data_IF_873577814745
#
_entry.id   IF_873577814745
#
_cell.length_a   1.000
_cell.length_b   1.000
_cell.length_c   1.000
_cell.angle_alpha   90.00
_cell.angle_beta   90.00
_cell.angle_gamma   90.00
#
_symmetry.space_group_name_H-M   'P 1'
#
loop_
_entity.id
_entity.type
_entity.pdbx_description
1 polymer ?
#
# COMPACT_ATOMS: atom_id res chain seq x y z
N UNK A 1 -22.93 28.70 -25.13
CA UNK A 1 -22.21 28.00 -24.08
C UNK A 1 -22.72 27.07 -24.93
N UNK A 2 -21.66 25.98 -24.34
CA UNK A 2 -22.35 24.33 -24.83
C UNK A 2 -22.86 24.00 -24.11
N UNK A 3 -24.03 23.37 -24.21
CA UNK A 3 -24.83 22.77 -23.33
C UNK A 3 -24.44 21.45 -23.45
N UNK A 4 -23.22 20.91 -22.75
CA UNK A 4 -23.16 19.54 -22.60
C UNK A 4 -23.05 19.13 -21.46
N UNK A 5 -23.57 18.16 -20.53
CA UNK A 5 -23.38 17.56 -19.14
C UNK A 5 -22.93 16.44 -19.60
N UNK A 6 -21.72 15.98 -18.30
CA UNK A 6 -21.22 14.79 -18.57
C UNK A 6 -21.22 14.13 -16.68
N UNK A 7 -21.41 13.33 -16.59
CA UNK A 7 -21.37 12.23 -15.32
C UNK A 7 -20.70 11.03 -14.95
N UNK A 8 -19.86 11.01 -14.60
CA UNK A 8 -18.43 10.28 -14.63
C UNK A 8 -18.68 9.20 -13.16
N UNK A 9 -19.16 8.05 -13.25
CA UNK A 9 -18.71 7.21 -12.07
C UNK A 9 -17.37 6.73 -11.67
N UNK A 10 -16.33 7.02 -10.47
CA UNK A 10 -15.31 6.64 -10.52
C UNK A 10 -15.21 5.56 -9.41
N UNK A 11 -15.97 5.28 -8.47
CA UNK A 11 -16.08 4.55 -7.80
C UNK A 11 -17.68 4.26 -7.58
N UNK A 12 -17.90 2.73 -7.02
CA UNK A 12 -19.31 2.30 -6.76
C UNK A 12 -20.23 2.31 -7.83
N UNK A 13 -21.60 2.15 -8.10
CA UNK A 13 -22.25 2.08 -9.04
C UNK A 13 -23.28 3.49 -8.89
N UNK A 14 -23.74 4.09 -9.86
CA UNK A 14 -25.28 4.77 -9.99
C UNK A 14 -25.49 4.89 -11.22
N UNK A 15 -27.08 5.23 -11.05
CA UNK A 15 -28.43 5.03 -11.87
C UNK A 15 -28.58 6.36 -12.45
N UNK A 16 -28.83 6.99 -13.85
CA UNK A 16 -29.01 8.62 -14.45
C UNK A 16 -30.50 7.90 -15.03
N UNK A 17 -31.50 8.54 -14.69
CA UNK A 17 -32.84 8.77 -15.00
C UNK A 17 -33.10 9.69 -16.13
N UNK A 18 -33.71 10.08 -17.53
CA UNK A 18 -33.56 11.18 -18.23
C UNK A 18 -34.76 10.90 -19.06
N UNK A 19 -35.61 11.35 -19.22
CA UNK A 19 -36.95 11.30 -20.50
C UNK A 19 -37.38 9.70 -20.60
N UNK A 20 -37.31 9.07 -19.30
CA UNK A 20 -37.88 7.62 -19.50
C UNK A 20 -36.55 6.61 -19.72
N UNK A 21 -35.36 7.29 -20.36
CA UNK A 21 -34.16 6.32 -20.48
C UNK A 21 -33.39 6.21 -19.41
N UNK A 22 -32.84 5.03 -18.65
CA UNK A 22 -32.38 4.96 -17.40
C UNK A 22 -30.93 4.05 -17.92
N UNK A 23 -29.98 4.53 -17.56
CA UNK A 23 -28.63 4.16 -17.54
C UNK A 23 -27.75 4.21 -16.31
N UNK A 24 -27.48 2.55 -15.99
CA UNK A 24 -26.69 2.80 -14.85
C UNK A 24 -25.44 2.51 -15.00
N UNK A 25 -24.27 3.20 -14.38
CA UNK A 25 -23.15 3.53 -14.23
C UNK A 25 -22.10 2.67 -13.65
N UNK A 26 -21.28 1.71 -13.85
CA UNK A 26 -20.11 1.49 -12.45
C UNK A 26 -19.26 2.15 -12.89
N UNK A 27 -17.34 2.08 -12.30
CA UNK A 27 -16.59 2.33 -11.90
C UNK A 27 -15.81 2.55 -14.02
N UNK A 28 -15.57 3.74 -13.63
CA UNK A 28 -15.12 4.40 -14.93
C UNK A 28 -16.24 4.62 -16.02
N UNK A 29 -17.34 4.43 -16.01
CA UNK A 29 -18.19 5.05 -16.66
C UNK A 29 -19.33 5.93 -16.78
N UNK A 30 -19.30 7.00 -17.84
CA UNK A 30 -19.80 8.38 -17.92
C UNK A 30 -20.37 7.89 -19.02
N UNK A 31 -21.60 9.12 -18.79
CA UNK A 31 -23.30 9.28 -19.31
C UNK A 31 -22.76 10.55 -19.79
N UNK A 32 -22.79 11.38 -21.27
CA UNK A 32 -22.45 12.13 -21.70
C UNK A 32 -23.98 12.83 -22.40
N UNK A 33 -25.06 14.32 -22.35
CA UNK A 33 -26.04 14.58 -22.88
C UNK A 33 -25.82 16.00 -23.17
N UNK A 34 -26.76 16.09 -24.06
CA UNK A 34 -27.43 17.65 -24.34
C UNK A 34 -28.79 17.82 -23.85
N UNK A 35 -29.27 18.96 -23.57
CA UNK A 35 -30.67 19.32 -23.11
C UNK A 35 -31.82 18.91 -24.04
N UNK A 36 -31.79 18.95 -25.59
CA UNK A 36 -32.27 18.59 -26.43
C UNK A 36 -31.96 17.38 -26.94
N UNK A 37 -31.26 16.81 -26.21
CA UNK A 37 -31.26 14.99 -26.94
C UNK A 37 -32.07 14.09 -26.38
N UNK A 38 -32.51 13.58 -26.37
CA UNK A 38 -33.59 12.33 -26.59
C UNK A 38 -32.44 10.78 -25.72
N UNK A 39 -31.70 11.17 -26.09
CA UNK A 39 -31.44 9.76 -25.25
C UNK A 39 -29.88 10.31 -24.54
N UNK A 40 -29.44 9.24 -23.67
CA UNK A 40 -27.79 9.43 -22.85
C UNK A 40 -26.90 8.90 -24.02
N UNK A 41 -25.84 9.57 -24.16
CA UNK A 41 -24.45 8.78 -24.60
C UNK A 41 -23.46 8.23 -23.55
N UNK A 42 -23.27 6.95 -23.76
CA UNK A 42 -22.26 6.09 -22.49
C UNK A 42 -21.08 5.68 -22.88
N UNK A 43 -20.16 6.45 -22.14
CA UNK A 43 -18.66 5.73 -22.59
C UNK A 43 -18.06 5.23 -21.48
N UNK A 44 -16.94 4.64 -21.73
CA UNK A 44 -15.71 4.14 -20.52
C UNK A 44 -15.02 4.76 -20.62
N UNK A 45 -14.54 5.70 -19.84
CA UNK A 45 -13.27 6.56 -18.82
C UNK A 45 -12.29 5.40 -19.13
N UNK A 46 -10.71 5.43 -19.30
CA UNK A 46 -9.57 5.16 -18.78
C UNK A 46 -9.44 5.19 -17.56
N UNK A 47 -9.68 4.28 -16.51
CA UNK A 47 -9.37 3.87 -14.91
C UNK A 47 -7.69 4.54 -14.69
N UNK A 48 -7.04 4.43 -13.76
CA UNK A 48 -6.05 4.34 -13.53
C UNK A 48 -5.26 2.89 -13.19
N UNK A 49 -4.54 2.52 -12.73
CA UNK A 49 -4.09 1.19 -12.43
C UNK A 49 -3.62 1.33 -10.94
N UNK A 50 -4.20 0.44 -9.60
CA UNK A 50 -4.22 0.28 -8.48
C UNK A 50 -2.72 0.05 -8.76
N UNK A 51 -1.23 0.84 -7.56
CA UNK A 51 -0.15 0.18 -6.63
C UNK A 51 -0.27 -1.22 -6.67
N UNK A 52 0.68 -2.24 -6.59
CA UNK A 52 0.76 -3.24 -5.85
C UNK A 52 2.48 -3.36 -5.58
N UNK A 53 2.72 -3.13 -5.73
CA UNK A 53 4.76 -3.12 -5.32
C UNK A 53 5.35 -1.59 -5.80
N UNK A 54 6.05 -1.33 -4.73
CA UNK A 54 6.22 -1.18 -3.36
C UNK A 54 4.89 -0.46 -3.10
N UNK A 55 4.44 -1.46 -2.27
CA UNK A 55 2.68 -1.44 -1.46
C UNK A 55 3.54 -0.03 -0.06
N UNK A 56 2.03 0.87 -0.25
CA UNK A 56 2.00 1.92 0.38
C UNK A 56 2.73 1.99 1.68
N UNK A 57 3.56 2.93 1.84
CA UNK A 57 4.30 2.56 3.59
C UNK A 57 5.46 1.78 3.78
N UNK A 58 5.54 0.81 2.39
CA UNK A 58 6.54 -0.33 2.45
C UNK A 58 7.93 -0.04 2.80
N UNK A 59 8.77 -0.73 3.92
CA UNK A 59 10.11 -0.74 4.27
C UNK A 59 10.66 -1.25 2.92
N UNK A 60 12.08 -1.09 2.02
CA UNK A 60 12.70 -1.51 1.40
C UNK A 60 14.17 -1.67 1.98
N UNK A 61 14.65 -2.73 1.93
CA UNK A 61 16.07 -3.17 2.53
C UNK A 61 17.01 -2.97 1.42
N UNK A 62 18.46 -1.89 1.36
CA UNK A 62 19.19 -2.13 0.87
C UNK A 62 20.88 -2.82 1.51
N UNK A 63 21.48 -3.66 1.25
CA UNK A 63 22.56 -4.03 2.06
C UNK A 63 23.66 -3.31 2.33
N UNK A 64 23.89 -3.06 3.53
CA UNK A 64 25.33 -2.39 3.98
C UNK A 64 26.45 -2.34 2.77
N UNK A 65 26.79 -1.22 2.29
CA UNK A 65 27.49 -1.07 1.73
C UNK A 65 27.44 -0.66 0.23
N UNK A 66 26.26 -1.14 0.02
CA UNK A 66 25.39 -0.68 -1.53
C UNK A 66 25.41 0.91 -1.22
N UNK A 67 25.13 1.56 -2.76
CA UNK A 67 24.95 2.96 -2.65
C UNK A 67 23.59 3.35 -3.51
N UNK A 68 22.88 1.64 -3.61
CA UNK A 68 21.20 1.98 -4.47
C UNK A 68 20.61 1.12 -4.59
N UNK A 69 19.95 1.00 -4.58
CA UNK A 69 18.69 -0.56 -4.39
C UNK A 69 18.12 -0.61 -5.74
N UNK A 70 17.88 -1.73 -6.50
CA UNK A 70 16.71 -1.84 -7.14
C UNK A 70 15.59 -2.43 -6.37
N UNK A 71 14.70 -1.76 -7.45
CA UNK A 71 12.97 -1.98 -6.60
C UNK A 71 12.21 -2.01 -8.19
N UNK A 72 11.36 -3.90 -8.13
CA UNK A 72 10.32 -3.70 -8.70
C UNK A 72 8.94 -2.63 -8.22
N UNK A 73 8.64 -1.96 -9.51
CA UNK A 73 7.52 -1.28 -9.26
C UNK A 73 6.33 -2.04 -9.71
N UNK A 74 5.02 -2.70 -9.87
CA UNK A 74 4.37 -3.05 -10.28
C UNK A 74 2.39 -2.81 -9.60
N UNK A 75 1.65 -2.60 -10.73
CA UNK A 75 0.44 -1.96 -10.67
C UNK A 75 -0.80 -2.93 -11.40
N UNK A 76 -1.55 -2.79 -10.89
CA UNK A 76 -3.38 -3.73 -11.51
C UNK A 76 -3.09 -3.45 -13.26
N UNK A 77 -3.23 -4.82 -14.24
CA UNK A 77 -3.73 -4.38 -15.45
C UNK A 77 -4.77 -4.01 -15.78
N UNK A 78 -4.92 -3.05 -16.64
CA UNK A 78 -6.03 -2.04 -16.87
C UNK A 78 -6.40 -2.53 -18.73
N UNK A 79 -7.61 -3.10 -18.59
CA UNK A 79 -8.18 -4.20 -19.97
C UNK A 79 -8.42 -2.51 -21.54
N UNK A 80 -8.02 -1.82 -21.61
CA UNK A 80 -8.11 -1.20 -22.13
C UNK A 80 -6.94 0.45 -22.09
N UNK A 81 -6.05 -0.43 -21.51
CA UNK A 81 -4.90 0.47 -21.52
C UNK A 81 -3.84 -0.17 -22.70
N UNK A 82 -3.21 0.50 -23.53
CA UNK A 82 -2.33 0.61 -24.64
C UNK A 82 -0.72 1.03 -23.57
N UNK A 83 -0.56 1.31 -22.74
CA UNK A 83 0.59 1.28 -21.61
C UNK A 83 0.31 2.34 -20.16
N UNK A 84 1.05 2.84 -19.88
CA UNK A 84 1.41 3.01 -18.68
C UNK A 84 2.25 4.43 -18.82
N UNK A 85 2.30 5.19 -17.80
CA UNK A 85 3.18 6.28 -17.03
C UNK A 85 3.14 6.24 -15.68
N UNK A 86 4.59 5.89 -15.38
CA UNK A 86 5.21 5.95 -13.98
C UNK A 86 5.85 6.65 -13.64
N UNK A 87 5.10 7.52 -12.65
CA UNK A 87 6.32 8.79 -12.05
C UNK A 87 7.13 8.26 -10.55
N UNK A 88 8.08 8.74 -10.47
CA UNK A 88 8.72 8.34 -9.14
C UNK A 88 9.00 9.99 -8.68
N UNK A 89 9.41 10.12 -7.38
CA UNK A 89 9.48 11.64 -6.61
C UNK A 89 9.90 11.37 -5.05
N UNK A 90 10.87 12.00 -4.48
CA UNK A 90 10.98 12.47 -3.60
C UNK A 90 10.10 13.15 -2.89
N UNK A 91 9.44 13.71 -3.09
CA UNK A 91 8.41 14.58 -2.56
C UNK A 91 6.91 13.96 -2.91
N UNK A 92 5.78 14.07 -2.05
CA UNK A 92 4.27 13.87 -2.20
C UNK A 92 3.63 14.83 -3.23
N UNK A 93 4.27 16.02 -3.82
CA UNK A 93 3.88 17.08 -4.67
C UNK A 93 4.35 16.81 -6.26
N UNK A 94 5.11 15.83 -6.17
CA UNK A 94 5.90 15.45 -7.27
C UNK A 94 6.54 16.83 -7.78
N UNK A 95 7.24 17.74 -7.28
CA UNK A 95 7.81 18.62 -7.53
C UNK A 95 9.63 18.29 -8.05
N UNK A 96 9.90 16.89 -7.18
CA UNK A 96 11.66 16.80 -7.53
C UNK A 96 11.26 15.45 -8.23
N UNK A 97 10.84 14.93 -9.28
CA UNK A 97 10.74 13.83 -10.08
C UNK A 97 12.07 13.49 -10.12
N UNK A 98 11.86 12.21 -9.88
CA UNK A 98 13.22 11.10 -10.10
C UNK A 98 13.09 10.17 -11.12
N UNK A 99 12.17 10.24 -11.51
CA UNK A 99 11.51 9.16 -13.32
C UNK A 99 9.88 9.46 -13.03
N UNK A 100 10.26 9.96 -14.71
CA UNK A 100 8.89 9.93 -15.17
C UNK A 100 9.30 9.40 -16.72
N UNK A 101 8.56 8.06 -16.78
CA UNK A 101 8.25 7.00 -17.71
C UNK A 101 7.46 6.60 -17.98
N UNK A 102 7.13 6.25 -19.89
CA UNK A 102 6.35 5.56 -20.17
C UNK A 102 6.72 4.22 -20.50
N UNK A 103 5.43 3.07 -20.34
CA UNK A 103 5.93 1.67 -20.49
C UNK A 103 4.67 0.90 -21.10
N UNK A 104 4.89 -0.38 -21.35
CA UNK A 104 3.61 -1.04 -22.11
C UNK A 104 3.07 -2.17 -21.24
N UNK A 105 4.20 -2.82 -20.32
CA UNK A 105 4.19 -3.07 -19.00
C UNK A 105 3.57 -3.41 -17.70
N UNK A 106 3.18 -4.14 -17.52
CA UNK A 106 2.41 -3.38 -15.94
C UNK A 106 2.99 -4.21 -14.57
N UNK A 107 4.36 -4.01 -14.98
CA UNK A 107 6.00 -3.87 -13.83
C UNK A 107 7.27 -3.50 -14.81
N UNK A 108 7.68 -2.47 -13.92
CA UNK A 108 9.13 -2.48 -14.53
C UNK A 108 10.03 -2.21 -13.07
N UNK A 109 11.48 -2.47 -13.46
CA UNK A 109 12.21 -2.66 -12.46
C UNK A 109 13.14 -0.95 -12.51
N UNK A 110 13.37 -0.62 -11.66
CA UNK A 110 14.09 0.59 -11.27
C UNK A 110 15.13 0.62 -10.14
N UNK A 111 16.53 0.50 -11.46
CA UNK A 111 17.73 1.11 -10.31
C UNK A 111 18.21 1.79 -10.00
N UNK A 112 19.03 1.94 -9.15
CA UNK A 112 19.71 3.21 -8.97
C UNK A 112 19.20 4.24 -7.75
N UNK A 113 18.15 3.34 -7.08
CA UNK A 113 17.57 4.49 -5.95
C UNK A 113 18.04 4.32 -4.71
N UNK A 114 19.01 5.56 -3.96
CA UNK A 114 19.51 5.90 -2.83
C UNK A 114 18.68 5.47 -1.89
N UNK A 115 18.98 5.40 -0.38
CA UNK A 115 18.35 5.39 0.78
C UNK A 115 17.91 6.61 0.66
N UNK A 116 16.46 6.61 1.61
CA UNK A 116 15.32 7.84 1.20
C UNK A 116 13.81 6.96 1.21
N UNK A 117 12.84 8.35 1.36
CA UNK A 117 11.78 8.09 1.42
C UNK A 117 11.50 8.45 -0.38
N UNK A 118 10.19 7.52 -0.59
CA UNK A 118 9.92 8.32 -2.21
C UNK A 118 8.42 8.08 -2.56
N UNK A 119 8.04 8.50 -3.60
CA UNK A 119 6.66 8.70 -4.11
C UNK A 119 6.08 8.32 -5.46
N UNK A 120 5.21 7.72 -5.59
CA UNK A 120 4.78 7.46 -6.69
C UNK A 120 3.66 6.89 -7.22
N UNK A 121 3.07 6.88 -8.72
CA UNK A 121 2.33 7.08 -9.08
C UNK A 121 1.85 6.31 -10.73
N UNK A 122 0.69 5.86 -10.85
CA UNK A 122 1.33 5.55 -12.32
C UNK A 122 -0.30 6.23 -13.28
N UNK A 123 -0.32 6.42 -14.34
CA UNK A 123 -1.29 6.58 -15.22
C UNK A 123 -1.60 5.17 -16.26
N UNK A 124 -2.89 5.16 -16.31
CA UNK A 124 -2.67 4.35 -17.99
C UNK A 124 -3.35 5.33 -19.30
N UNK A 125 -2.81 4.63 -20.49
CA UNK A 125 -3.50 5.68 -21.43
C UNK A 125 -3.96 4.57 -22.62
N UNK A 126 -5.11 4.57 -23.44
CA UNK A 126 -5.35 3.97 -24.83
C UNK A 126 -4.62 3.97 -25.61
N UNK A 127 -5.11 3.18 -26.42
CA UNK A 127 -4.80 3.68 -27.95
C UNK A 127 -4.45 4.60 -28.76
N UNK A 128 -5.84 5.31 -28.07
CA UNK A 128 -5.93 6.93 -28.80
C UNK A 128 -4.86 8.33 -28.22
N UNK A 129 -4.25 7.41 -26.92
CA UNK A 129 -3.56 8.47 -26.02
C UNK A 129 -4.42 8.74 -24.90
N UNK A 130 -5.47 8.63 -25.02
CA UNK A 130 -5.98 9.25 -23.73
C UNK A 130 -5.74 8.59 -22.67
N UNK A 131 -5.16 9.91 -21.50
CA UNK A 131 -4.77 9.48 -20.22
C UNK A 131 -5.75 9.10 -19.12
N UNK A 132 -5.65 8.39 -18.33
CA UNK A 132 -6.31 8.12 -17.02
C UNK A 132 -5.99 9.63 -15.93
N UNK A 133 -7.25 9.39 -15.10
CA UNK A 133 -6.40 10.08 -13.93
C UNK A 133 -5.26 9.34 -13.66
N UNK A 134 -4.89 10.10 -12.45
CA UNK A 134 -3.78 8.97 -11.05
C UNK A 134 -3.96 8.68 -10.52
N UNK A 135 -2.99 7.53 -10.32
CA UNK A 135 -3.86 6.51 -8.87
C UNK A 135 -3.40 7.02 -8.41
N UNK A 136 -3.49 6.05 -7.01
CA UNK A 136 -3.13 7.08 -5.46
C UNK A 136 -1.65 7.09 -5.26
N UNK A 137 -1.06 7.55 -4.74
CA UNK A 137 0.05 8.19 -4.41
C UNK A 137 0.53 6.97 -3.42
N UNK A 138 1.45 6.34 -4.11
CA UNK A 138 2.02 5.56 -3.06
C UNK A 138 3.71 6.13 -2.00
N UNK A 139 3.58 5.00 -1.02
CA UNK A 139 5.06 6.14 -0.04
C UNK A 139 5.90 4.56 0.03
N UNK A 140 7.15 4.38 -0.11
CA UNK A 140 7.95 3.69 0.32
C UNK A 140 8.88 4.05 0.63
N UNK A 141 10.02 3.62 1.40
CA UNK A 141 11.17 3.98 2.05
C UNK A 141 12.24 2.95 1.85
N UNK A 142 13.43 3.68 1.40
CA UNK A 142 14.60 2.45 1.14
C UNK A 142 15.56 2.98 2.39
N UNK A 143 15.80 1.43 3.41
CA UNK A 143 16.55 1.88 4.62
C UNK A 143 17.83 0.64 4.22
N UNK A 144 18.99 1.13 5.05
CA UNK A 144 20.12 0.30 5.18
C UNK A 144 19.75 -1.00 5.68
N UNK A 145 19.69 -1.80 5.66
CA UNK A 145 19.97 -3.20 6.20
C UNK A 145 20.87 -2.96 7.50
N UNK A 146 20.99 -2.77 8.78
CA UNK A 146 21.94 -2.17 9.64
C UNK A 146 22.44 -3.89 9.94
N UNK A 147 23.98 -4.11 9.67
CA UNK A 147 24.90 -5.03 9.60
C UNK A 147 25.05 -4.91 10.77
N UNK A 148 24.03 -4.86 11.70
CA UNK A 148 24.34 -5.11 13.42
C UNK A 148 23.29 -5.84 13.66
N UNK A 149 23.46 -7.33 14.12
CA UNK A 149 22.66 -8.01 15.46
C UNK A 149 23.45 -6.94 16.44
N UNK A 150 22.69 -5.26 16.59
CA UNK A 150 22.79 -4.94 17.78
C UNK A 150 20.98 -5.79 18.16
N UNK A 151 21.21 -7.30 18.44
CA UNK A 151 19.98 -7.98 19.41
C UNK A 151 19.92 -6.21 20.81
N UNK A 152 19.05 -5.90 20.50
CA UNK A 152 18.21 -5.29 21.30
C UNK A 152 17.37 -6.84 22.34
N UNK A 153 17.18 -6.49 23.68
CA UNK A 153 16.99 -8.06 24.37
C UNK A 153 15.84 -8.15 23.52
N UNK A 154 15.09 -9.39 23.48
CA UNK A 154 13.71 -9.85 23.33
C UNK A 154 13.29 -10.86 23.76
N UNK A 155 12.96 -11.10 25.17
CA UNK A 155 12.74 -12.19 26.00
C UNK A 155 11.17 -12.81 26.11
N UNK A 156 10.86 -13.64 25.39
CA UNK A 156 9.09 -13.75 25.10
C UNK A 156 9.19 -15.09 26.33
N UNK A 157 7.62 -14.96 26.90
CA UNK A 157 7.90 -15.96 27.85
C UNK A 157 7.09 -17.09 27.04
N UNK A 158 6.93 -18.17 27.38
CA UNK A 158 5.63 -18.94 26.87
C UNK A 158 4.07 -18.76 26.47
N UNK A 159 4.07 -18.46 25.25
CA UNK A 159 2.24 -18.38 25.21
C UNK A 159 1.65 -19.14 26.09
N UNK A 160 0.88 -18.30 26.10
CA UNK A 160 -0.96 -18.73 27.13
C UNK A 160 -1.66 -18.99 26.11
N UNK A 161 -2.30 -20.16 25.48
CA UNK A 161 -3.67 -19.73 25.45
C UNK A 161 -4.97 -19.77 25.65
N UNK A 162 -6.23 -18.92 25.50
CA UNK A 162 -7.43 -18.78 25.90
C UNK A 162 -8.26 -18.27 24.68
N UNK A 163 -8.70 -19.78 24.57
CA UNK A 163 -9.73 -19.79 23.90
C UNK A 163 -8.67 -19.74 22.60
N UNK A 164 -9.42 -18.64 21.46
CA UNK A 164 -9.28 -17.98 20.55
C UNK A 164 -7.69 -17.03 20.26
N UNK A 165 -7.73 -16.75 21.75
CA UNK A 165 -6.77 -15.42 21.97
C UNK A 165 -5.23 -16.38 22.77
N UNK A 166 -4.26 -15.16 22.44
CA UNK A 166 -3.08 -16.02 22.68
C UNK A 166 -2.43 -14.50 23.76
N UNK A 167 -2.26 -14.84 24.75
CA UNK A 167 -1.67 -13.90 25.74
C UNK A 167 0.09 -14.35 25.36
N UNK A 168 0.44 -12.61 25.31
CA UNK A 168 2.27 -12.60 24.97
C UNK A 168 2.24 -11.61 26.14
N UNK A 169 3.35 -12.21 26.83
CA UNK A 169 4.23 -11.71 27.49
C UNK A 169 5.93 -11.69 27.40
N UNK A 170 6.65 -10.76 27.64
CA UNK A 170 8.13 -10.40 27.62
C UNK A 170 8.60 -9.27 28.30
N UNK A 171 10.25 -9.11 27.96
CA UNK A 171 11.10 -8.20 28.44
C UNK A 171 11.32 -7.94 27.68
N UNK A 172 11.47 -6.64 26.67
CA UNK A 172 12.71 -6.14 25.82
C UNK A 172 13.73 -4.55 26.69
N UNK A 173 14.48 -3.94 25.96
CA UNK A 173 14.72 -2.54 26.61
C UNK A 173 14.33 -1.26 26.50
N UNK A 174 14.39 -0.39 27.85
CA UNK A 174 13.08 0.45 28.30
C UNK A 174 13.32 0.95 27.07
N UNK A 175 12.19 1.57 27.07
CA UNK A 175 11.66 2.57 26.24
C UNK A 175 12.03 2.28 24.48
N UNK A 176 11.63 0.94 24.10
CA UNK A 176 11.07 -0.19 22.92
C UNK A 176 10.11 0.48 23.08
N UNK A 177 9.58 -0.03 21.26
CA UNK A 177 8.48 -0.03 21.34
C UNK A 177 8.16 -1.51 20.55
N UNK A 178 7.13 -1.96 21.05
CA UNK A 178 6.46 -3.72 20.76
C UNK A 178 5.37 -3.20 19.81
N UNK A 179 5.84 -4.48 19.50
CA UNK A 179 4.33 -5.07 18.17
C UNK A 179 4.29 -6.33 18.54
N UNK A 180 3.11 -6.81 18.14
CA UNK A 180 2.37 -8.10 17.87
C UNK A 180 1.72 -8.23 17.21
N UNK A 181 1.97 -9.36 15.69
CA UNK A 181 1.25 -9.11 14.96
C UNK A 181 0.89 -8.01 14.10
N UNK A 182 1.80 -7.05 14.09
CA UNK A 182 1.88 -5.62 13.54
C UNK A 182 1.25 -4.79 14.66
N UNK A 183 0.52 -5.18 15.27
CA UNK A 183 -0.39 -4.32 16.26
C UNK A 183 0.86 -3.63 17.64
N UNK A 184 1.13 -2.58 17.61
CA UNK A 184 1.21 -1.93 19.02
C UNK A 184 0.84 -2.78 20.22
N UNK A 185 2.25 -2.85 21.21
CA UNK A 185 1.52 -2.87 22.75
C UNK A 185 1.51 -2.21 23.22
N UNK A 186 0.39 -1.70 23.92
CA UNK A 186 0.21 -0.39 23.88
C UNK A 186 0.75 0.03 25.69
N UNK A 187 1.59 -0.62 26.58
CA UNK A 187 2.00 -0.55 27.38
C UNK A 187 3.38 -1.18 27.55
N UNK A 188 4.86 -0.68 27.68
CA UNK A 188 5.74 -1.40 28.10
C UNK A 188 6.06 -0.72 29.03
N UNK A 189 6.34 -1.00 30.15
CA UNK A 189 7.29 -0.63 31.62
C UNK A 189 8.63 0.11 31.16
N UNK A 190 8.80 1.00 31.79
CA UNK A 190 9.62 1.48 32.25
C UNK A 190 11.25 1.12 32.04
N UNK A 191 10.94 -0.84 33.06
CA UNK A 191 12.13 -1.89 32.89
C UNK A 191 11.99 -2.61 31.76
N UNK A 192 11.08 -2.23 30.36
CA UNK A 192 10.93 -3.27 29.49
C UNK A 192 9.59 -4.51 29.47
N UNK A 193 9.62 -4.53 30.55
CA UNK A 193 8.01 -5.72 30.70
C UNK A 193 7.07 -5.14 29.84
N UNK A 194 6.40 -5.84 28.78
CA UNK A 194 5.04 -5.85 28.22
C UNK A 194 4.69 -7.03 28.26
N UNK A 195 2.87 -6.69 28.47
CA UNK A 195 1.97 -8.06 28.55
C UNK A 195 0.87 -7.21 27.23
N UNK A 196 0.83 -8.70 26.57
CA UNK A 196 -0.58 -8.22 25.25
C UNK A 196 -1.56 -9.17 24.82
N UNK A 197 -2.67 -9.39 24.69
CA UNK A 197 -3.38 -10.18 24.23
C UNK A 197 -3.50 -9.99 22.69
N UNK A 198 -4.14 -10.77 22.07
CA UNK A 198 -4.17 -10.41 20.82
C UNK A 198 -5.38 -10.72 20.44
N UNK A 199 -6.09 -9.92 19.31
CA UNK A 199 -7.16 -10.09 19.01
C UNK A 199 -7.59 -11.77 18.54
N UNK A 200 -9.04 -12.24 18.52
CA UNK A 200 -9.12 -13.68 18.36
C UNK A 200 -8.95 -14.07 16.85
N UNK A 201 -7.94 -15.47 17.27
CA UNK A 201 -7.43 -15.77 15.85
C UNK A 201 -8.12 -16.81 15.17
N UNK A 202 -7.66 -17.39 13.79
CA UNK A 202 -8.77 -18.22 13.53
C UNK A 202 -8.50 -19.27 13.83
N UNK A 203 -8.99 -20.72 13.56
CA UNK A 203 -8.53 -22.05 14.07
C UNK A 203 -7.54 -22.51 12.62
N UNK A 204 -6.46 -23.45 13.78
CA UNK A 204 -5.65 -23.57 12.94
C UNK A 204 -4.30 -23.19 13.18
N UNK A 205 -3.04 -23.40 12.35
CA UNK A 205 -2.06 -22.72 12.85
C UNK A 205 -1.73 -21.45 12.40
N UNK A 206 -1.32 -20.43 13.36
CA UNK A 206 -1.29 -19.26 13.43
C UNK A 206 0.45 -18.79 13.62
N UNK A 207 0.88 -18.10 12.84
CA UNK A 207 2.70 -17.55 13.30
C UNK A 207 2.05 -16.00 13.92
N UNK A 208 2.49 -16.22 15.68
CA UNK A 208 2.32 -14.94 16.75
C UNK A 208 3.73 -14.52 16.04
N UNK A 209 3.93 -13.15 15.49
CA UNK A 209 5.31 -12.78 15.48
C UNK A 209 5.59 -11.01 16.59
N UNK A 210 6.54 -11.35 17.14
CA UNK A 210 6.60 -10.32 18.14
C UNK A 210 7.75 -9.77 17.82
N UNK A 211 7.73 -8.06 17.56
CA UNK A 211 8.83 -7.08 17.06
C UNK A 211 9.03 -5.90 18.01
N UNK A 212 10.20 -6.05 18.11
CA UNK A 212 10.72 -5.09 19.62
C UNK A 212 11.24 -3.81 18.59
N UNK A 213 11.44 -2.60 18.84
CA UNK A 213 12.10 -1.33 18.07
C UNK A 213 12.34 -0.54 19.49
N UNK A 214 13.88 -0.10 18.97
CA UNK A 214 14.39 1.27 20.34
C UNK A 214 14.19 2.48 19.41
N UNK A 215 14.72 3.38 20.25
CA UNK A 215 14.80 4.63 19.78
C UNK A 215 15.79 5.20 18.61
N UNK A 216 17.11 3.75 18.12
CA UNK A 216 17.51 4.62 17.69
C UNK A 216 17.54 3.42 16.56
N UNK A 217 16.28 2.49 16.33
CA UNK A 217 15.81 2.19 14.94
C UNK A 217 16.89 0.99 14.89
N UNK A 218 16.73 0.07 15.93
CA UNK A 218 17.47 -1.14 16.13
C UNK A 218 16.12 -2.16 16.37
N UNK A 219 15.99 -3.21 15.53
CA UNK A 219 14.68 -4.14 15.66
C UNK A 219 15.48 -5.23 16.03
N UNK A 220 14.80 -6.02 17.04
CA UNK A 220 14.37 -7.96 17.04
C UNK A 220 13.30 -8.06 16.71
N UNK A 221 13.19 -9.36 15.93
CA UNK A 221 11.63 -9.84 15.73
C UNK A 221 11.57 -11.45 16.57
N UNK A 222 10.92 -11.80 17.10
CA UNK A 222 10.60 -13.14 17.17
C UNK A 222 9.65 -13.87 17.00
N UNK A 223 9.39 -14.91 16.45
CA UNK A 223 8.34 -15.37 15.82
C UNK A 223 8.71 -16.97 16.44
N UNK A 224 6.79 -17.11 16.32
CA UNK A 224 6.55 -18.94 17.03
C UNK A 224 5.13 -18.95 16.60
N UNK A 225 5.37 -20.91 16.46
CA UNK A 225 3.55 -20.86 15.64
C UNK A 225 3.02 -21.85 17.45
N UNK A 226 1.40 -21.02 17.13
CA UNK A 226 0.42 -21.46 17.97
C UNK A 226 -0.64 -22.22 16.66
N UNK A 227 -1.31 -23.47 17.70
CA UNK A 227 -2.59 -23.43 17.22
C UNK A 227 -3.39 -23.99 17.62
N UNK A 228 -4.57 -23.25 17.31
CA UNK A 228 -5.97 -22.43 18.07
C UNK A 228 -6.88 -23.54 17.40
N UNK A 229 -7.88 -24.34 17.93
CA UNK A 229 -8.62 -25.48 18.39
C UNK A 229 -9.86 -25.06 18.35
#
# INVERSE_FOLDING_TARGET
>A
RDDKHEILVKKGSGEIERNGEVVHLANWEKVSFQSESKTMERATEIGPPAPITPGNMMPVFMNAGEKSKEVEFAWTPMTSAAGYRLRISHNPYFSSLLLDRKVETQSVVVTGLPVGAYYWSIQSYDAAGKVSVESEKNRFTIIVKAKEKTEMSLDIDPFVQHGHVIEVKGKTEAGARVMVNGREVPIVGDDGTFHYFTPPLPNGENLITVTAQNSKGGVNTRQDKVVIQ
#
